data_IF_648257825807
#
_entry.id   IF_648257825807
#
_cell.length_a   1.000
_cell.length_b   1.000
_cell.length_c   1.000
_cell.angle_alpha   90.00
_cell.angle_beta   90.00
_cell.angle_gamma   90.00
#
_symmetry.space_group_name_H-M   'P 1'
#
loop_
_entity.id
_entity.type
_entity.pdbx_description
1 polymer ?
#
# COMPACT_ATOMS: atom_id res chain seq x y z
N UNK A 1 10.14 -3.04 4.85
CA UNK A 1 9.22 -3.63 5.74
C UNK A 1 7.38 -3.02 5.81
N UNK A 2 7.43 -1.49 5.37
CA UNK A 2 5.73 -1.72 5.50
C UNK A 2 5.03 -2.15 4.91
N UNK A 3 5.65 -2.17 3.43
CA UNK A 3 4.85 -2.34 2.00
C UNK A 3 4.29 -4.25 2.46
N UNK A 4 5.21 -5.17 2.91
CA UNK A 4 5.33 -6.49 3.18
C UNK A 4 4.12 -6.49 4.20
N UNK A 5 4.20 -6.08 5.20
CA UNK A 5 3.01 -5.65 6.34
C UNK A 5 1.89 -5.57 6.06
N UNK A 6 1.80 -4.35 4.81
CA UNK A 6 0.76 -4.27 4.29
C UNK A 6 -0.06 -5.66 3.29
N UNK A 7 0.96 -5.83 2.56
CA UNK A 7 0.30 -7.14 1.49
C UNK A 7 -0.27 -8.50 2.26
N UNK A 8 0.35 -8.67 3.74
CA UNK A 8 -0.33 -9.58 4.79
C UNK A 8 -1.56 -9.29 4.40
N UNK A 9 -2.63 -8.28 4.35
CA UNK A 9 -3.98 -7.93 3.93
C UNK A 9 -4.56 -8.00 3.17
N UNK A 10 -3.74 -8.60 2.22
CA UNK A 10 -4.61 -8.71 0.71
C UNK A 10 -4.95 -10.20 1.08
N UNK A 11 -6.37 -10.59 0.01
CA UNK A 11 -6.82 -11.70 0.29
C UNK A 11 -6.14 -13.02 -0.07
N UNK A 12 -6.16 -14.30 0.63
CA UNK A 12 -5.12 -15.13 0.31
C UNK A 12 -5.19 -16.02 -1.22
N UNK A 13 -6.56 -15.71 -1.70
CA UNK A 13 -6.62 -16.39 -3.32
C UNK A 13 -6.78 -15.04 -3.82
N UNK A 14 -6.59 -13.91 -4.15
CA UNK A 14 -6.26 -12.92 -5.31
C UNK A 14 -4.63 -13.34 -5.74
N UNK A 15 -4.54 -13.35 -7.18
CA UNK A 15 -3.51 -12.99 -8.09
C UNK A 15 -2.46 -11.46 -7.94
N UNK A 16 -1.65 -11.82 -7.46
CA UNK A 16 -0.78 -10.72 -7.14
C UNK A 16 0.72 -11.00 -7.96
N UNK A 17 0.77 -10.29 -8.65
CA UNK A 17 2.04 -10.16 -9.24
C UNK A 17 3.33 -8.90 -9.03
N UNK A 18 4.79 -9.24 -7.96
CA UNK A 18 5.40 -8.33 -7.68
C UNK A 18 6.73 -8.44 -9.04
N UNK A 19 6.97 -6.84 -8.88
CA UNK A 19 8.56 -6.48 -9.80
C UNK A 19 9.11 -5.69 -9.14
N UNK A 20 10.37 -6.42 -9.05
CA UNK A 20 11.58 -5.82 -7.92
C UNK A 20 12.96 -6.13 -8.86
N UNK A 21 13.67 -4.79 -9.11
CA UNK A 21 15.45 -4.88 -9.16
C UNK A 21 15.86 -5.73 -8.68
N UNK A 22 15.66 -5.76 -7.07
CA UNK A 22 16.44 -6.69 -6.01
C UNK A 22 15.13 -6.77 -5.12
N UNK A 23 15.15 -8.57 -4.78
CA UNK A 23 13.71 -9.01 -4.43
C UNK A 23 13.63 -8.57 -2.65
N UNK A 24 13.02 -7.92 -2.14
CA UNK A 24 12.44 -7.40 -0.91
C UNK A 24 11.06 -7.46 -0.55
N UNK A 25 10.28 -7.85 -1.55
CA UNK A 25 8.72 -8.79 -1.16
C UNK A 25 9.14 -9.94 -0.91
N UNK A 26 8.16 -9.94 0.44
CA UNK A 26 7.77 -11.70 0.81
C UNK A 26 7.04 -11.56 1.44
N UNK A 27 5.85 -12.32 0.78
CA UNK A 27 4.82 -12.52 1.71
C UNK A 27 4.13 -14.04 0.93
N UNK A 28 3.15 -14.25 2.21
CA UNK A 28 2.51 -15.50 2.07
C UNK A 28 1.57 -15.64 1.15
N UNK A 29 0.88 -15.48 0.75
CA UNK A 29 -0.22 -15.40 -0.47
C UNK A 29 0.31 -16.63 -1.22
N UNK A 30 -0.19 -17.85 -1.37
CA UNK A 30 -0.20 -18.93 -2.59
C UNK A 30 -0.04 -18.53 -3.83
N UNK A 31 -0.46 -17.60 -4.34
CA UNK A 31 -0.87 -17.09 -5.42
C UNK A 31 -0.28 -15.90 -5.92
N UNK A 32 0.93 -15.83 -5.44
CA UNK A 32 1.85 -14.46 -5.69
C UNK A 32 3.27 -14.92 -6.98
N UNK A 33 3.23 -14.49 -8.35
CA UNK A 33 4.31 -13.89 -9.21
C UNK A 33 5.42 -13.48 -8.86
N UNK A 34 6.34 -13.32 -8.01
CA UNK A 34 7.98 -12.49 -8.01
C UNK A 34 8.62 -12.53 -9.63
N UNK A 35 8.20 -11.53 -10.30
CA UNK A 35 9.16 -10.77 -11.21
C UNK A 35 10.43 -10.08 -10.51
N UNK A 36 11.65 -10.14 -11.30
CA UNK A 36 12.81 -9.70 -11.16
C UNK A 36 13.04 -9.37 -12.39
N UNK A 37 14.06 -7.77 -12.53
CA UNK A 37 14.56 -7.41 -13.32
C UNK A 37 15.76 -8.69 -13.84
N UNK A 38 16.58 -8.38 -14.96
CA UNK A 38 17.79 -9.07 -15.30
C UNK A 38 18.79 -8.05 -16.25
N UNK A 39 19.70 -8.03 -15.59
CA UNK A 39 20.73 -7.46 -16.37
C UNK A 39 21.03 -7.72 -17.65
N UNK A 40 21.39 -6.82 -18.65
CA UNK A 40 22.00 -7.91 -20.05
C UNK A 40 23.47 -8.10 -20.00
N UNK A 41 23.65 -9.41 -20.94
CA UNK A 41 24.64 -10.32 -21.08
C UNK A 41 25.77 -8.56 -21.77
N UNK A 42 26.50 -8.38 -20.82
CA UNK A 42 27.93 -7.64 -21.61
C UNK A 42 27.55 -6.29 -21.97
N UNK A 43 28.94 -5.35 -21.39
CA UNK A 43 29.23 -3.53 -20.58
C UNK A 43 28.52 -3.04 -21.67
N UNK A 44 27.99 -2.93 -22.96
CA UNK A 44 27.22 -1.82 -23.67
C UNK A 44 26.35 -2.21 -24.40
N UNK A 45 25.86 -3.49 -24.81
CA UNK A 45 24.86 -4.06 -24.92
C UNK A 45 23.43 -4.25 -24.31
N UNK A 46 22.54 -3.49 -24.40
CA UNK A 46 21.11 -4.06 -23.66
C UNK A 46 20.70 -5.11 -24.26
N UNK A 47 21.57 -6.31 -24.80
CA UNK A 47 20.82 -7.38 -25.22
C UNK A 47 20.47 -8.33 -23.89
N UNK A 48 19.16 -8.72 -23.83
CA UNK A 48 18.82 -9.65 -22.96
C UNK A 48 18.47 -8.80 -21.96
N UNK A 49 18.95 -7.40 -21.07
CA UNK A 49 17.81 -6.84 -20.03
C UNK A 49 16.68 -6.69 -20.40
N UNK A 50 16.26 -7.22 -19.04
CA UNK A 50 14.52 -7.23 -19.17
C UNK A 50 14.47 -6.01 -17.51
N UNK A 51 13.87 -4.92 -18.00
CA UNK A 51 13.49 -3.64 -16.87
C UNK A 51 11.93 -4.29 -16.15
N UNK A 52 11.77 -2.95 -15.52
CA UNK A 52 10.83 -2.92 -14.42
C UNK A 52 9.81 -2.47 -15.51
N UNK A 53 9.82 -1.88 -16.59
CA UNK A 53 9.00 -1.44 -17.47
C UNK A 53 8.37 -2.92 -18.46
N UNK A 54 9.11 -3.87 -18.79
CA UNK A 54 8.80 -4.67 -19.66
C UNK A 54 7.98 -5.98 -19.31
N UNK A 55 8.35 -6.27 -17.74
CA UNK A 55 7.88 -6.37 -16.78
C UNK A 55 6.55 -6.29 -16.33
N UNK A 56 6.39 -5.31 -16.23
CA UNK A 56 5.01 -4.51 -15.63
C UNK A 56 4.27 -5.10 -16.75
N UNK A 57 4.11 -4.61 -17.99
CA UNK A 57 3.73 -4.58 -19.36
C UNK A 57 3.22 -6.06 -19.42
N UNK A 58 4.00 -6.92 -18.91
CA UNK A 58 3.70 -8.89 -19.33
C UNK A 58 3.32 -8.99 -17.79
N UNK A 59 3.30 -8.65 -16.55
CA UNK A 59 2.78 -8.81 -15.75
C UNK A 59 0.47 -8.30 -15.86
N UNK A 60 0.78 -6.98 -16.39
CA UNK A 60 -0.82 -6.78 -17.34
C UNK A 60 -0.90 -7.29 -18.33
N UNK A 61 -0.95 -8.66 -18.33
CA UNK A 61 -1.44 -9.31 -19.86
C UNK A 61 -1.72 -10.79 -19.04
N UNK A 62 -0.79 -10.92 -17.84
CA UNK A 62 -1.60 -12.11 -16.66
C UNK A 62 -2.62 -12.02 -15.55
N UNK A 63 -3.27 -10.92 -15.83
CA UNK A 63 -4.73 -10.32 -15.39
C UNK A 63 -4.75 -10.19 -14.10
N UNK A 64 -3.10 -9.47 -13.08
CA UNK A 64 -3.52 -9.65 -11.59
C UNK A 64 -4.38 -8.95 -11.12
N UNK A 65 -4.86 -9.09 -9.59
CA UNK A 65 -5.37 -8.19 -8.86
C UNK A 65 -4.98 -7.79 -7.94
N UNK A 66 -3.32 -7.70 -7.93
CA UNK A 66 -2.53 -6.83 -7.34
C UNK A 66 -1.15 -6.84 -7.66
N UNK A 67 -0.78 -5.85 -7.92
CA UNK A 67 0.12 -5.44 -8.87
C UNK A 67 1.31 -4.76 -7.54
N UNK A 68 2.40 -4.89 -7.48
CA UNK A 68 3.31 -4.24 -6.85
C UNK A 68 4.91 -4.05 -7.40
N UNK A 69 4.61 -2.92 -7.62
CA UNK A 69 5.92 -2.13 -7.75
C UNK A 69 7.32 -2.44 -6.26
N UNK A 70 8.51 -2.82 -6.59
CA UNK A 70 9.14 -2.92 -5.27
C UNK A 70 9.34 -1.03 -4.95
N UNK A 71 9.81 -0.64 -5.88
CA UNK A 71 10.35 0.86 -5.63
C UNK A 71 9.98 1.83 -7.59
N UNK A 72 9.12 2.84 -7.27
CA UNK A 72 9.11 3.34 -8.94
C UNK A 72 10.43 4.49 -8.76
N UNK A 73 11.14 4.36 -9.93
CA UNK A 73 12.20 5.27 -10.16
C UNK A 73 12.05 5.72 -11.30
N UNK A 74 11.45 5.08 -12.43
CA UNK A 74 11.38 5.78 -13.99
C UNK A 74 10.09 5.68 -14.78
N UNK A 75 10.69 4.89 -15.97
CA UNK A 75 8.78 4.62 -17.16
C UNK A 75 7.76 4.08 -16.73
N UNK A 76 8.33 3.17 -15.91
CA UNK A 76 7.62 2.18 -15.28
C UNK A 76 6.26 2.55 -14.45
N UNK A 77 6.85 3.40 -13.60
CA UNK A 77 5.12 4.54 -12.92
C UNK A 77 4.31 5.04 -14.17
N UNK A 78 4.47 5.64 -15.07
CA UNK A 78 3.60 5.60 -16.01
C UNK A 78 2.54 4.21 -16.29
N UNK A 79 3.14 3.27 -16.32
CA UNK A 79 2.26 2.01 -16.92
C UNK A 79 1.64 1.55 -15.34
N UNK A 80 2.46 2.02 -14.58
CA UNK A 80 1.31 1.43 -12.94
C UNK A 80 0.41 2.64 -12.91
N UNK A 81 0.40 3.84 -13.12
CA UNK A 81 -0.77 4.76 -12.81
C UNK A 81 -2.06 4.44 -13.94
N UNK A 82 -1.46 4.14 -15.19
CA UNK A 82 -1.93 3.92 -16.28
C UNK A 82 -3.17 2.70 -15.40
N UNK A 83 -2.13 1.48 -14.95
CA UNK A 83 -3.25 0.12 -14.46
C UNK A 83 -4.16 0.64 -13.35
N UNK A 84 -3.75 1.46 -12.53
CA UNK A 84 -4.56 1.65 -11.20
C UNK A 84 -5.34 2.51 -11.84
N UNK A 85 -5.55 3.48 -12.75
CA UNK A 85 -6.55 4.47 -13.42
C UNK A 85 -7.75 3.45 -13.75
N UNK A 86 -7.38 2.25 -14.49
CA UNK A 86 -7.93 1.39 -15.42
C UNK A 86 -8.90 0.53 -14.14
N UNK A 87 -8.22 0.14 -12.78
CA UNK A 87 -8.88 -0.25 -11.63
C UNK A 87 -8.13 -1.37 -11.02
N UNK A 88 -7.18 -1.66 -11.43
CA UNK A 88 -5.94 -2.42 -10.61
C UNK A 88 -5.02 -1.97 -9.10
N UNK A 89 -5.78 -3.15 -8.62
CA UNK A 89 -5.18 -2.39 -7.37
C UNK A 89 -3.54 -2.45 -7.19
N UNK A 90 -3.11 -1.99 -7.18
CA UNK A 90 -1.41 -1.50 -7.24
C UNK A 90 -0.83 -0.79 -5.64
N UNK A 91 0.11 -1.43 -5.46
CA UNK A 91 1.60 -0.96 -3.98
C UNK A 91 2.69 -0.80 -4.53
N UNK A 92 3.36 0.33 -4.37
CA UNK A 92 4.74 0.73 -4.47
C UNK A 92 5.64 1.93 -3.22
N UNK A 93 6.63 2.04 -3.72
CA UNK A 93 7.09 2.75 -2.91
C UNK A 93 7.66 3.97 -3.92
N UNK A 94 8.50 4.79 -2.82
CA UNK A 94 8.52 5.84 -3.48
C UNK A 94 9.38 7.03 -2.51
N UNK A 95 10.35 7.78 -2.95
CA UNK A 95 11.72 7.65 -1.83
C UNK A 95 11.35 9.55 -2.43
N UNK A 96 10.26 9.51 -1.36
CA UNK A 96 9.61 11.32 -0.91
C UNK A 96 9.05 11.42 0.87
N UNK A 97 10.01 12.38 1.02
CA UNK A 97 9.21 12.79 2.40
C UNK A 97 8.26 13.84 2.69
N UNK A 98 7.56 13.93 1.97
CA UNK A 98 6.46 14.75 2.24
C UNK A 98 5.65 14.67 0.98
N UNK A 99 4.22 15.12 1.19
CA UNK A 99 3.54 14.66 -0.37
C UNK A 99 4.13 15.54 -1.25
N UNK A 100 3.73 17.55 -1.34
CA UNK A 100 4.71 18.01 -1.86
C UNK A 100 5.76 17.40 -3.11
N UNK A 101 6.95 16.80 -1.90
CA UNK A 101 8.02 16.50 -2.71
C UNK A 101 7.64 15.02 -3.44
N UNK A 102 6.69 14.12 -2.83
CA UNK A 102 6.18 12.63 -3.83
C UNK A 102 5.58 13.43 -4.88
N UNK A 103 4.59 14.38 -5.26
CA UNK A 103 4.32 15.21 -6.45
C UNK A 103 5.43 15.43 -7.65
N UNK A 104 6.02 16.21 -6.57
CA UNK A 104 7.03 17.07 -7.36
C UNK A 104 8.05 15.59 -8.31
N UNK A 105 8.37 14.62 -7.51
CA UNK A 105 9.12 13.59 -7.88
C UNK A 105 8.53 12.91 -8.95
N UNK A 106 6.77 12.46 -8.94
CA UNK A 106 6.14 12.09 -9.62
C UNK A 106 6.18 12.71 -11.31
N UNK A 107 5.95 14.26 -11.20
CA UNK A 107 5.73 14.95 -12.04
C UNK A 107 6.84 15.34 -13.17
N UNK A 108 8.07 14.89 -12.34
CA UNK A 108 10.04 15.04 -13.01
C UNK A 108 10.37 14.08 -13.74
N UNK A 109 10.99 13.96 -14.53
CA UNK A 109 12.04 13.09 -14.78
C UNK A 109 12.72 12.59 -14.17
N UNK A 110 13.30 11.50 -13.99
CA UNK A 110 12.94 9.89 -14.91
C UNK A 110 11.49 9.86 -15.12
N UNK A 111 10.26 10.24 -13.94
CA UNK A 111 9.62 9.84 -13.54
C UNK A 111 7.87 9.99 -14.73
N UNK A 112 8.43 11.31 -14.69
CA UNK A 112 7.43 12.18 -15.61
C UNK A 112 6.05 11.15 -15.64
N UNK A 113 5.35 11.36 -15.01
CA UNK A 113 3.46 11.04 -14.39
C UNK A 113 2.74 12.88 -14.96
N UNK A 114 1.80 12.51 -15.89
CA UNK A 114 1.36 13.57 -16.19
C UNK A 114 -0.19 13.82 -14.64
N UNK A 115 0.52 15.14 -14.62
CA UNK A 115 -0.81 15.33 -13.04
C UNK A 115 -1.83 15.18 -13.50
N UNK A 116 -2.88 14.71 -14.65
CA UNK A 116 -3.90 14.09 -14.61
C UNK A 116 -4.50 13.15 -14.55
N UNK A 117 -3.06 12.20 -13.95
CA UNK A 117 -2.95 10.68 -13.71
C UNK A 117 -2.80 10.83 -11.81
N UNK A 118 -2.34 11.40 -11.42
CA UNK A 118 -2.18 11.59 -9.94
C UNK A 118 -2.99 10.91 -8.61
N UNK A 119 -4.33 11.57 -9.13
CA UNK A 119 -5.54 11.34 -8.44
C UNK A 119 -6.10 9.51 -8.74
N UNK A 120 -5.19 9.02 -9.25
CA UNK A 120 -5.22 7.26 -9.50
C UNK A 120 -4.49 6.67 -8.21
N UNK A 121 -3.20 7.49 -7.77
CA UNK A 121 -3.00 7.00 -6.65
C UNK A 121 -4.04 7.64 -5.38
N UNK A 122 -4.82 6.53 -4.89
CA UNK A 122 -5.73 7.12 -4.02
C UNK A 122 -5.24 7.55 -2.48
N UNK A 123 -3.66 6.91 -1.76
CA UNK A 123 -3.27 7.30 -0.43
C UNK A 123 -1.57 7.08 -0.79
N UNK A 124 -0.76 7.52 0.08
CA UNK A 124 -0.19 7.40 0.55
C UNK A 124 0.17 7.65 1.87
N UNK A 125 1.44 6.75 1.96
CA UNK A 125 2.10 6.75 3.63
C UNK A 125 3.37 7.25 3.73
N UNK A 126 3.32 7.89 4.40
CA UNK A 126 4.27 8.85 4.22
C UNK A 126 5.41 8.33 5.68
N UNK A 127 6.54 7.14 5.96
CA UNK A 127 6.97 6.71 6.92
C UNK A 127 8.32 7.95 7.04
N UNK A 128 8.63 7.88 8.52
CA UNK A 128 10.18 8.48 8.77
C UNK A 128 10.89 7.62 9.91
N UNK A 129 12.08 7.87 9.97
CA UNK A 129 12.71 7.47 11.15
C UNK A 129 12.98 8.26 11.86
N UNK A 130 12.91 8.58 13.05
CA UNK A 130 13.30 8.97 14.28
C UNK A 130 14.34 8.76 15.72
N UNK A 131 13.40 9.23 16.48
CA UNK A 131 14.14 9.06 17.90
C UNK A 131 13.14 9.47 19.33
N UNK A 132 13.36 8.37 19.44
CA UNK A 132 12.05 8.65 21.34
C UNK A 132 12.80 8.31 22.16
N UNK A 133 12.96 9.51 22.90
CA UNK A 133 13.64 8.84 24.20
C UNK A 133 15.13 8.69 23.82
N UNK A 134 15.87 9.12 23.26
CA UNK A 134 16.73 8.32 22.70
C UNK A 134 17.12 7.42 21.86
N UNK A 135 16.19 6.54 21.24
CA UNK A 135 15.80 5.47 20.89
C UNK A 135 15.86 5.30 19.16
N UNK A 136 16.34 4.40 18.20
CA UNK A 136 15.52 5.11 16.96
C UNK A 136 14.49 4.21 16.68
N UNK A 137 13.36 4.93 16.23
CA UNK A 137 12.27 4.66 16.00
C UNK A 137 11.73 4.57 14.40
N UNK A 138 10.67 4.31 14.18
CA UNK A 138 10.28 4.20 12.62
C UNK A 138 8.47 4.49 12.71
N UNK A 139 8.14 4.99 12.19
CA UNK A 139 6.91 5.66 12.08
C UNK A 139 6.17 6.45 11.41
N UNK A 140 4.66 5.52 10.66
CA UNK A 140 3.98 6.26 9.64
C UNK A 140 3.94 8.19 10.47
N UNK A 141 4.28 9.12 9.67
CA UNK A 141 4.20 10.35 9.70
C UNK A 141 3.09 10.37 9.44
N UNK A 142 2.20 10.40 8.61
CA UNK A 142 0.61 10.60 8.03
C UNK A 142 0.49 9.73 7.32
N UNK A 143 -0.59 9.44 6.74
CA UNK A 143 -1.64 9.20 5.59
C UNK A 143 -2.30 9.91 5.23
N UNK A 144 -1.92 10.22 3.72
CA UNK A 144 -2.89 11.31 3.22
C UNK A 144 -3.37 10.74 1.54
N UNK A 145 -4.73 11.00 1.52
CA UNK A 145 -5.14 10.80 -0.12
C UNK A 145 -5.42 11.69 -0.86
N UNK A 146 -5.47 11.46 -1.73
CA UNK A 146 -5.30 12.38 -3.00
C UNK A 146 -6.30 12.80 -3.48
N UNK A 147 -7.35 13.52 -3.47
CA UNK A 147 -8.70 13.48 -3.65
C UNK A 147 -8.84 13.80 -5.14
N UNK A 148 -8.10 14.51 -5.31
CA UNK A 148 -8.63 15.23 -6.97
C UNK A 148 -7.56 16.43 -7.42
N UNK A 149 -7.63 17.14 -8.53
CA UNK A 149 -6.65 18.27 -8.69
C UNK A 149 -8.01 19.45 -8.66
N UNK A 150 -7.77 20.81 -8.36
CA UNK A 150 -8.83 21.63 -9.21
C UNK A 150 -8.37 21.99 -10.10
N UNK A 151 -9.66 22.46 -10.70
CA UNK A 151 -9.85 22.68 -11.96
C UNK A 151 -9.29 23.95 -12.43
N UNK A 152 -8.97 25.01 -11.89
CA UNK A 152 -8.91 26.20 -11.68
C UNK A 152 -7.13 26.87 -11.46
N UNK A 153 -6.96 25.88 -10.38
CA UNK A 153 -5.34 26.81 -10.04
C UNK A 153 -4.65 24.80 -10.40
N UNK A 154 -5.20 23.78 -10.87
CA UNK A 154 -4.41 22.64 -11.18
C UNK A 154 -3.60 21.85 -9.80
N UNK A 155 -3.71 22.17 -9.02
CA UNK A 155 -3.02 21.79 -7.19
C UNK A 155 -3.72 20.86 -7.09
N UNK A 156 -3.08 19.84 -6.53
CA UNK A 156 -3.54 18.32 -6.15
C UNK A 156 -4.24 18.89 -4.68
N UNK A 157 -5.16 18.04 -4.94
CA UNK A 157 -6.24 18.30 -3.41
C UNK A 157 -5.74 17.18 -2.41
N UNK A 158 -6.06 17.14 -1.89
CA UNK A 158 -4.86 16.43 -0.62
C UNK A 158 -6.28 16.23 0.74
N UNK A 159 -5.93 15.30 1.45
CA UNK A 159 -6.89 15.13 2.83
C UNK A 159 -6.04 14.35 3.37
N UNK A 160 -5.34 14.96 4.21
CA UNK A 160 -4.73 14.06 6.03
C UNK A 160 -5.41 13.08 6.53
N UNK A 161 -5.55 11.86 5.99
CA UNK A 161 -6.48 11.40 7.03
C UNK A 161 -6.02 10.65 8.57
N UNK A 162 -4.65 10.29 8.79
CA UNK A 162 -3.82 9.88 9.70
C UNK A 162 -2.61 10.77 9.96
N UNK A 163 -2.25 11.60 11.27
CA UNK A 163 -1.29 12.24 11.32
C UNK A 163 -0.84 11.15 12.74
N UNK A 164 0.78 11.08 13.20
CA UNK A 164 1.54 10.90 14.10
C UNK A 164 2.11 11.76 15.08
N UNK A 165 1.37 11.94 15.98
CA UNK A 165 1.68 12.87 17.12
C UNK A 165 2.70 12.29 17.94
N UNK A 166 4.18 13.06 18.28
CA UNK A 166 4.94 13.16 18.62
C UNK A 166 4.86 13.26 20.15
N UNK A 167 4.36 13.59 20.79
CA UNK A 167 4.17 14.09 22.07
C UNK A 167 3.61 12.48 22.69
N UNK A 168 2.51 12.40 22.37
CA UNK A 168 2.14 11.00 22.93
C UNK A 168 2.29 9.70 22.15
N UNK A 169 2.92 9.63 21.07
CA UNK A 169 3.34 8.29 20.36
C UNK A 169 2.22 8.08 19.71
N UNK A 170 1.24 8.60 19.67
CA UNK A 170 -0.13 7.82 19.46
C UNK A 170 -0.53 8.25 17.35
N UNK A 171 -1.73 8.14 16.86
CA UNK A 171 -2.42 8.96 16.00
C UNK A 171 -3.63 9.60 15.28
N UNK A 172 -3.66 10.59 15.24
CA UNK A 172 -4.64 11.15 15.07
C UNK A 172 -5.25 10.87 14.19
N UNK A 173 -6.96 10.54 13.91
CA UNK A 173 -7.80 10.46 12.95
C UNK A 173 -8.02 11.94 12.33
N UNK A 174 -8.43 12.23 11.20
CA UNK A 174 -8.66 13.66 11.20
C UNK A 174 -10.81 13.83 11.63
N UNK A 175 -10.86 12.37 11.51
CA UNK A 175 -12.51 12.19 11.46
C UNK A 175 -13.25 12.33 9.88
N UNK A 176 -11.82 12.42 9.13
CA UNK A 176 -12.95 12.26 7.71
C UNK A 176 -11.62 11.19 6.44
N UNK A 177 -12.60 10.11 5.86
CA UNK A 177 -11.39 9.99 4.52
C UNK A 177 -12.02 9.45 3.52
N UNK A 178 -11.96 9.99 1.95
CA UNK A 178 -12.94 9.99 1.04
C UNK A 178 -12.78 8.59 0.74
N UNK A 179 -11.05 7.69 0.79
CA UNK A 179 -11.34 6.10 0.46
C UNK A 179 -12.25 5.35 0.95
N UNK A 180 -12.46 5.52 2.27
CA UNK A 180 -13.54 5.00 3.00
C UNK A 180 -14.71 5.22 2.63
N UNK A 181 -15.47 6.86 2.37
CA UNK A 181 -16.69 6.84 1.92
C UNK A 181 -17.05 6.08 0.27
N UNK A 182 -15.73 6.09 -0.57
CA UNK A 182 -15.94 5.22 -2.03
C UNK A 182 -16.09 3.92 -1.24
N UNK A 183 -15.18 3.47 -0.75
CA UNK A 183 -15.21 1.64 -0.14
C UNK A 183 -16.90 1.59 0.64
N UNK A 184 -17.51 2.40 1.41
CA UNK A 184 -18.63 2.66 1.84
C UNK A 184 -20.02 1.97 0.91
N UNK A 185 -19.89 3.06 -0.27
CA UNK A 185 -20.55 3.01 -1.06
C UNK A 185 -20.78 2.09 -2.02
N UNK A 186 -19.13 1.45 -2.43
CA UNK A 186 -19.20 -0.20 -2.84
C UNK A 186 -19.51 -1.09 -2.89
N UNK A 187 -19.38 -1.23 -1.45
CA UNK A 187 -19.66 -2.56 -0.22
C UNK A 187 -21.20 -2.04 0.73
N UNK A 188 -21.88 -0.74 0.10
CA UNK A 188 -22.99 -0.78 0.93
C UNK A 188 -23.34 -0.86 2.79
N UNK A 189 -22.25 0.30 2.80
CA UNK A 189 -22.26 0.04 4.45
C UNK A 189 -22.32 1.71 4.61
N UNK A 190 -23.20 1.51 5.76
CA UNK A 190 -23.64 2.98 6.38
C UNK A 190 -22.30 2.99 7.36
N UNK A 191 -22.33 4.78 7.82
CA UNK A 191 -20.78 4.73 8.25
C UNK A 191 -20.58 4.14 9.58
N UNK A 192 -21.70 3.80 10.75
CA UNK A 192 -21.92 3.10 12.09
C UNK A 192 -21.11 1.45 11.42
N UNK A 193 -21.91 0.93 10.53
CA UNK A 193 -21.33 -0.49 9.98
C UNK A 193 -19.89 -0.14 9.73
N UNK A 194 -18.88 0.59 9.07
CA UNK A 194 -17.60 1.28 8.83
C UNK A 194 -16.82 1.44 9.85
N UNK A 195 -17.51 2.28 10.90
CA UNK A 195 -16.72 2.48 12.41
C UNK A 195 -16.46 1.16 12.95
N UNK A 196 -18.01 -0.15 13.08
CA UNK A 196 -17.59 -1.21 13.41
C UNK A 196 -17.06 -2.00 13.61
N UNK A 197 -16.59 -2.11 11.96
CA UNK A 197 -15.52 -2.80 11.49
C UNK A 197 -14.21 -2.29 11.17
N UNK A 198 -14.06 -1.04 11.17
CA UNK A 198 -12.16 -0.39 11.55
C UNK A 198 -11.73 -0.74 13.11
N UNK A 199 -12.90 -0.75 13.98
CA UNK A 199 -12.96 -0.83 15.80
C UNK A 199 -12.44 -2.72 15.49
N UNK A 200 -13.14 -2.96 14.69
CA UNK A 200 -12.93 -4.88 14.95
C UNK A 200 -11.48 -5.46 14.29
N UNK A 201 -11.43 -4.67 13.36
CA UNK A 201 -10.07 -4.97 12.63
C UNK A 201 -8.75 -4.10 14.02
N UNK A 202 -8.95 -3.18 14.19
CA UNK A 202 -8.08 -2.38 15.25
C UNK A 202 -8.13 -3.67 16.51
N UNK A 203 -8.89 -4.19 16.93
CA UNK A 203 -8.64 -4.89 18.27
C UNK A 203 -8.71 -6.46 17.87
N UNK A 204 -8.44 -6.76 16.90
CA UNK A 204 -7.86 -7.99 15.93
C UNK A 204 -6.46 -7.72 16.03
N UNK A 205 -5.92 -6.92 15.45
CA UNK A 205 -4.99 -5.92 15.39
C UNK A 205 -3.91 -5.70 17.01
N UNK A 206 -4.47 -5.24 18.03
CA UNK A 206 -4.32 -4.86 19.33
C UNK A 206 -3.87 -6.48 19.79
N UNK A 207 -4.97 -7.76 19.61
CA UNK A 207 -4.95 -8.79 20.48
C UNK A 207 -3.93 -9.75 19.91
N UNK A 208 -3.67 -9.57 18.47
CA UNK A 208 -2.26 -10.51 18.21
C UNK A 208 -0.78 -9.68 18.68
N UNK A 209 -0.58 -8.55 18.76
CA UNK A 209 0.55 -7.74 19.86
C UNK A 209 0.39 -8.03 21.00
N UNK A 210 -0.88 -8.25 21.64
CA UNK A 210 -0.84 -8.68 23.01
C UNK A 210 -0.48 -9.93 23.46
N UNK A 211 -0.54 -11.03 22.13
CA UNK A 211 -0.48 -12.66 22.15
C UNK A 211 0.95 -12.61 21.44
N UNK A 212 1.61 -11.72 21.38
CA UNK A 212 2.75 -11.81 20.50
C UNK A 212 2.84 -12.60 19.05
N UNK A 213 1.89 -12.51 18.63
CA UNK A 213 1.70 -12.91 17.10
C UNK A 213 2.57 -12.36 16.53
N UNK A 214 3.70 -12.24 15.61
CA UNK A 214 4.72 -11.51 14.97
C UNK A 214 4.88 -11.92 13.60
N UNK A 215 4.63 -13.41 13.52
CA UNK A 215 5.50 -13.83 12.33
C UNK A 215 4.37 -14.05 11.06
N UNK A 216 4.68 -13.34 10.14
CA UNK A 216 4.17 -12.99 9.07
C UNK A 216 2.48 -14.22 8.72
N UNK A 217 3.42 -15.45 8.25
CA UNK A 217 2.05 -16.27 8.06
C UNK A 217 1.12 -16.58 9.15
N UNK A 218 1.98 -16.70 10.46
CA UNK A 218 1.02 -16.68 11.71
C UNK A 218 -0.18 -15.19 11.63
N UNK A 219 0.00 -14.15 11.06
CA UNK A 219 -0.48 -12.58 10.96
C UNK A 219 -1.47 -13.32 9.67
N UNK A 220 -0.86 -13.73 8.91
CA UNK A 220 -1.67 -13.84 7.84
C UNK A 220 -3.22 -14.87 7.76
N UNK A 221 -2.47 -15.77 8.26
CA UNK A 221 -3.49 -17.11 8.60
C UNK A 221 -4.73 -16.31 9.77
N UNK A 222 -4.54 -15.20 10.47
CA UNK A 222 -5.98 -14.91 11.45
C UNK A 222 -6.37 -14.02 10.34
N UNK A 223 -5.61 -13.14 9.68
CA UNK A 223 -6.25 -11.65 8.65
C UNK A 223 -7.34 -13.09 7.36
N UNK A 224 -6.73 -14.02 6.87
CA UNK A 224 -7.69 -15.23 6.28
C UNK A 224 -8.64 -15.79 6.86
N UNK A 225 -8.75 -16.05 8.08
CA UNK A 225 -9.61 -16.73 8.85
C UNK A 225 -10.53 -15.21 9.24
N UNK A 226 -10.33 -14.02 9.31
CA UNK A 226 -11.31 -13.50 9.66
C UNK A 226 -11.75 -12.85 8.28
N UNK A 227 -11.43 -13.03 7.22
CA UNK A 227 -11.83 -12.88 5.78
C UNK A 227 -12.95 -13.87 5.68
N UNK A 228 -13.17 -15.06 6.32
CA UNK A 228 -13.73 -16.64 5.61
C UNK A 228 -14.77 -16.83 6.83
N UNK A 229 -14.44 -16.30 7.96
CA UNK A 229 -15.15 -16.99 9.39
C UNK A 229 -14.81 -15.61 10.41
N UNK A 230 -15.33 -14.77 10.04
CA UNK A 230 -15.27 -13.44 11.51
C UNK A 230 -15.62 -14.15 12.74
N UNK A 231 -16.75 -14.57 12.83
CA UNK A 231 -17.16 -15.36 14.18
C UNK A 231 -16.47 -16.01 15.19
N UNK A 232 -15.63 -16.66 14.21
CA UNK A 232 -14.16 -17.21 14.92
C UNK A 232 -13.29 -16.92 15.70
N UNK A 233 -13.03 -15.87 14.71
CA UNK A 233 -11.62 -15.30 14.88
C UNK A 233 -12.14 -14.18 16.46
N UNK A 234 -13.16 -13.33 16.36
CA UNK A 234 -13.82 -12.53 17.31
C UNK A 234 -14.07 -13.43 18.88
N UNK A 235 -14.83 -14.69 18.76
CA UNK A 235 -14.55 -14.86 19.61
C UNK A 235 -13.34 -15.72 20.70
N UNK A 236 -12.13 -16.26 19.65
CA UNK A 236 -10.79 -16.32 20.48
C UNK A 236 -9.99 -15.04 20.84
N UNK A 237 -10.55 -13.57 20.01
CA UNK A 237 -10.34 -12.27 20.79
C UNK A 237 -10.86 -12.13 21.80
N UNK A 238 -11.75 -12.31 21.91
CA UNK A 238 -12.93 -11.82 23.07
C UNK A 238 -13.02 -12.75 24.30
N UNK A 239 -11.89 -13.73 24.24
CA UNK A 239 -11.95 -15.08 25.53
C UNK A 239 -12.90 -16.11 25.15
N UNK A 240 -13.97 -16.03 24.28
CA UNK A 240 -15.14 -17.16 24.11
C UNK A 240 -14.45 -18.38 23.77
N UNK A 241 -14.64 -19.47 24.47
CA UNK A 241 -14.19 -20.80 24.12
C UNK A 241 -15.36 -21.39 23.55
#
# INVERSE_FOLDING_TARGET
TTLNAMCIFIPWQMKIVSIESTREVNIPQPNWVPGLTRQGFGGESSEGEIGEFELLKAALRERPEYIIVGEIRGAEAYVLFQAMATGHCAYSTVHADSVPSLVHRLENKPIDIPRVLLPALEACSIQIQTRINGRRVRRTKQIVEIVGIDPNSMEVITNEVFRWDVSSDDFIFSGKSYVLEKIMVKINFSQDEMRRELRTRKRILEWLVLNDIRKADQVSQIVTEYYVRPQEVLARVDGLR
#
